data_IF_773591438810
#
_entry.id   IF_773591438810
#
_cell.length_a   1.000
_cell.length_b   1.000
_cell.length_c   1.000
_cell.angle_alpha   90.00
_cell.angle_beta   90.00
_cell.angle_gamma   90.00
#
_symmetry.space_group_name_H-M   'P 1'
#
loop_
_entity.id
_entity.type
_entity.pdbx_description
1 polymer ?
#
# COMPACT_ATOMS: atom_id res chain seq x y z
N UNK A 1 12.06 -18.79 7.61
CA UNK A 1 12.70 -17.42 6.89
C UNK A 1 14.08 -17.48 6.30
N UNK A 2 14.42 -16.87 5.08
CA UNK A 2 15.94 -17.08 4.89
C UNK A 2 16.19 -15.13 5.04
N UNK A 3 16.49 -14.83 6.08
CA UNK A 3 16.85 -13.24 5.98
C UNK A 3 18.30 -12.91 5.38
N UNK A 4 19.16 -13.73 5.46
CA UNK A 4 20.32 -14.48 4.66
C UNK A 4 20.79 -13.80 3.25
N UNK A 5 19.65 -13.90 2.78
CA UNK A 5 19.44 -14.00 0.69
C UNK A 5 18.82 -12.44 0.97
N UNK A 6 18.46 -11.91 1.47
CA UNK A 6 18.21 -10.33 1.42
C UNK A 6 18.66 -9.46 2.07
N UNK A 7 19.58 -8.17 1.02
CA UNK A 7 20.22 -7.57 1.32
C UNK A 7 19.36 -5.61 2.18
N UNK A 8 18.64 -5.93 1.48
CA UNK A 8 17.34 -4.81 1.95
C UNK A 8 15.96 -4.93 1.59
N UNK A 9 15.20 -3.92 1.93
CA UNK A 9 13.60 -4.30 1.51
C UNK A 9 13.21 -2.42 1.18
N UNK A 10 12.92 -2.67 -0.38
CA UNK A 10 11.37 -1.55 -0.62
C UNK A 10 10.27 -1.69 -0.32
N UNK A 11 9.83 -0.65 -0.28
CA UNK A 11 8.34 -1.15 0.07
C UNK A 11 7.29 -0.10 -0.81
N UNK A 12 6.88 -0.33 -1.36
CA UNK A 12 6.21 1.09 -2.56
C UNK A 12 4.53 0.66 -2.23
N UNK A 13 4.48 2.01 -2.01
CA UNK A 13 3.04 2.19 -1.08
C UNK A 13 2.72 0.85 -0.27
N UNK A 14 3.06 0.77 0.53
CA UNK A 14 3.38 0.28 1.62
C UNK A 14 2.14 0.06 2.77
N UNK A 15 1.70 -0.88 3.85
CA UNK A 15 0.74 0.01 4.96
C UNK A 15 0.69 -1.78 5.75
N UNK A 16 0.60 -1.38 6.76
CA UNK A 16 0.33 -2.28 7.93
C UNK A 16 -1.23 -2.01 8.68
N UNK A 17 -1.80 -2.40 9.59
CA UNK A 17 -2.78 -2.32 9.72
C UNK A 17 -3.23 -1.18 10.95
N UNK A 18 -3.56 -0.58 11.28
CA UNK A 18 -3.58 0.68 12.24
C UNK A 18 -4.92 1.01 12.31
N UNK A 19 -5.84 1.07 13.55
CA UNK A 19 -6.87 2.12 13.82
C UNK A 19 -6.95 2.72 13.23
N UNK A 20 -7.72 2.81 11.70
CA UNK A 20 -8.06 4.10 10.36
C UNK A 20 -9.11 4.35 9.76
N UNK A 21 -9.33 5.15 9.15
CA UNK A 21 -10.72 4.80 7.96
C UNK A 21 -10.43 3.62 7.39
N UNK A 22 -9.06 3.24 6.94
CA UNK A 22 -8.53 2.26 5.61
C UNK A 22 -8.86 0.91 6.58
N UNK A 23 -8.92 0.87 7.81
CA UNK A 23 -8.63 -0.53 8.01
C UNK A 23 -10.56 -0.67 8.26
N UNK A 24 -11.67 0.34 8.80
CA UNK A 24 -12.66 -0.18 8.72
C UNK A 24 -13.36 -0.25 7.29
N UNK A 25 -12.12 0.30 6.45
CA UNK A 25 -13.13 -0.21 4.80
C UNK A 25 -12.83 -1.41 4.62
N UNK A 26 -11.83 -2.09 5.25
CA UNK A 26 -11.86 -3.63 4.63
C UNK A 26 -12.46 -3.94 5.47
N UNK A 27 -12.73 -3.89 7.30
CA UNK A 27 -13.74 -4.77 7.81
C UNK A 27 -14.67 -4.86 6.91
N UNK A 28 -15.38 -3.33 6.66
CA UNK A 28 -17.00 -3.44 6.19
C UNK A 28 -17.15 -4.47 4.46
N UNK A 29 -15.71 -4.29 4.26
CA UNK A 29 -15.93 -4.88 2.85
C UNK A 29 -15.97 -6.85 2.50
N UNK A 30 -14.84 -6.99 3.86
CA UNK A 30 -14.66 -8.45 4.38
C UNK A 30 -16.59 -8.67 4.95
N UNK A 31 -17.24 -8.09 5.53
CA UNK A 31 -18.46 -8.86 5.82
C UNK A 31 -19.83 -8.68 4.73
N UNK A 32 -19.39 -7.78 3.80
CA UNK A 32 -20.06 -7.80 2.34
C UNK A 32 -19.35 -8.69 0.94
N UNK A 33 -18.58 -9.79 1.69
CA UNK A 33 -17.65 -10.31 0.81
C UNK A 33 -18.70 -11.38 -0.01
N UNK A 34 -20.30 -11.36 0.03
CA UNK A 34 -21.05 -12.41 -0.08
C UNK A 34 -21.73 -11.66 -1.38
N UNK A 35 -21.61 -10.12 -1.32
CA UNK A 35 -22.06 -9.44 -2.86
C UNK A 35 -21.65 -10.34 -4.04
N UNK A 36 -22.40 -9.69 -5.14
CA UNK A 36 -22.30 -9.88 -6.29
C UNK A 36 -20.48 -9.43 -6.84
N UNK A 37 -19.57 -10.25 -7.07
CA UNK A 37 -18.23 -9.73 -7.34
C UNK A 37 -17.93 -8.70 -7.93
N UNK A 38 -18.49 -8.73 -9.02
CA UNK A 38 -18.36 -7.30 -9.77
C UNK A 38 -18.46 -5.99 -9.00
N UNK A 39 -19.73 -6.03 -8.41
CA UNK A 39 -20.33 -4.86 -7.87
C UNK A 39 -19.77 -4.84 -6.63
N UNK A 40 -19.48 -5.53 -5.74
CA UNK A 40 -18.59 -5.73 -4.43
C UNK A 40 -17.09 -4.85 -4.77
N UNK A 41 -17.00 -5.21 -5.92
CA UNK A 41 -15.30 -4.90 -6.48
C UNK A 41 -15.41 -3.34 -6.93
N UNK A 42 -16.31 -3.24 -7.78
CA UNK A 42 -15.87 -1.77 -7.86
C UNK A 42 -16.47 -0.83 -6.66
N UNK A 43 -17.51 -0.99 -5.97
CA UNK A 43 -17.71 -0.47 -4.46
C UNK A 43 -16.13 -0.16 -3.62
N UNK A 44 -15.57 -1.09 -3.53
CA UNK A 44 -14.60 -1.49 -2.77
C UNK A 44 -13.35 -1.09 -3.14
N UNK A 45 -13.02 -1.00 -4.82
CA UNK A 45 -12.12 -0.19 -5.23
C UNK A 45 -12.22 1.51 -5.57
N UNK A 46 -13.68 1.88 -5.58
CA UNK A 46 -14.08 3.04 -5.60
C UNK A 46 -13.61 3.95 -4.01
N UNK A 47 -13.66 3.11 -2.54
CA UNK A 47 -14.00 3.23 -1.39
C UNK A 47 -12.30 3.16 -0.88
N UNK A 48 -11.52 2.45 -1.67
CA UNK A 48 -9.93 2.27 -1.16
C UNK A 48 -8.99 3.24 -2.15
N UNK A 49 -9.60 3.74 -2.66
CA UNK A 49 -8.86 5.03 -4.52
C UNK A 49 -9.91 6.03 -4.45
N UNK A 50 -10.19 6.86 -3.17
CA UNK A 50 -11.29 8.03 -2.98
C UNK A 50 -10.45 8.86 -4.25
N UNK A 51 -11.73 9.37 -5.04
CA UNK A 51 -10.34 10.18 -5.83
C UNK A 51 -11.24 11.58 -5.30
N UNK A 52 -11.71 12.15 -4.10
CA UNK A 52 -11.73 13.56 -3.41
C UNK A 52 -12.71 14.48 -3.90
N UNK A 53 -13.27 15.28 -2.93
CA UNK A 53 -14.24 16.34 -4.13
C UNK A 53 -13.32 17.35 -4.51
N UNK A 54 -12.44 17.58 -3.86
CA UNK A 54 -11.43 19.05 -4.09
C UNK A 54 -10.38 18.58 -4.75
N UNK A 55 -10.33 18.40 -5.92
CA UNK A 55 -9.04 18.14 -7.06
C UNK A 55 -9.29 16.46 -7.49
N UNK A 56 -10.01 16.32 -8.71
CA UNK A 56 -9.64 15.26 -9.06
C UNK A 56 -8.42 14.26 -8.88
N UNK A 57 -8.16 13.87 -7.95
CA UNK A 57 -6.64 13.13 -8.22
C UNK A 57 -6.18 11.98 -9.12
N UNK A 58 -5.91 12.75 -9.86
CA UNK A 58 -5.65 11.30 -11.43
C UNK A 58 -4.62 10.13 -11.26
N UNK A 59 -4.19 9.84 -10.02
CA UNK A 59 -3.37 8.96 -9.63
C UNK A 59 -4.65 8.02 -8.77
N UNK A 60 -5.54 8.73 -7.98
CA UNK A 60 -6.66 7.64 -7.64
C UNK A 60 -7.90 6.89 -8.35
N UNK A 61 -7.84 7.55 -9.58
CA UNK A 61 -8.64 7.06 -10.90
C UNK A 61 -8.15 6.49 -11.54
N UNK A 62 -6.67 6.45 -12.05
CA UNK A 62 -5.69 5.52 -12.96
C UNK A 62 -5.51 4.36 -11.80
N UNK A 63 -5.55 4.29 -10.54
CA UNK A 63 -5.33 3.14 -9.44
C UNK A 63 -6.40 2.45 -9.44
N UNK A 64 -7.60 3.04 -9.21
CA UNK A 64 -8.89 2.39 -9.23
C UNK A 64 -8.82 1.57 -10.60
N UNK A 65 -8.83 2.30 -11.68
CA UNK A 65 -9.56 1.32 -12.56
C UNK A 65 -8.32 0.01 -13.24
N UNK A 66 -7.25 0.28 -12.78
CA UNK A 66 -6.04 -0.89 -12.75
C UNK A 66 -6.67 -2.05 -11.63
N UNK A 67 -6.75 -1.71 -10.69
CA UNK A 67 -7.21 -2.39 -10.08
C UNK A 67 -8.85 -2.84 -10.04
N UNK A 68 -9.77 -2.54 -10.76
CA UNK A 68 -11.30 -2.93 -10.96
C UNK A 68 -10.62 -4.07 -12.21
N UNK A 69 -10.27 -3.05 -13.22
CA UNK A 69 -10.01 -4.39 -14.38
C UNK A 69 -8.60 -5.18 -14.24
N UNK A 70 -8.43 -5.70 -13.21
CA UNK A 70 -7.45 -6.31 -13.27
C UNK A 70 -7.92 -7.38 -12.15
N UNK A 71 -8.96 -7.14 -11.03
CA UNK A 71 -9.45 -7.52 -9.86
C UNK A 71 -10.44 -8.57 -10.74
N UNK A 72 -10.96 -7.97 -11.36
CA UNK A 72 -12.12 -8.91 -12.38
C UNK A 72 -11.81 -10.25 -13.20
N UNK A 73 -10.49 -10.29 -13.52
CA UNK A 73 -9.65 -11.20 -13.84
C UNK A 73 -9.51 -12.42 -12.86
N UNK A 74 -9.14 -11.81 -11.79
CA UNK A 74 -9.15 -12.71 -10.49
C UNK A 74 -10.51 -13.62 -10.18
N UNK A 75 -10.21 -14.96 -9.54
CA UNK A 75 -11.16 -15.50 -8.99
C UNK A 75 -11.77 -14.53 -8.16
N UNK A 76 -13.08 -14.81 -7.55
CA UNK A 76 -13.96 -13.69 -6.62
C UNK A 76 -13.53 -14.08 -5.51
N UNK A 77 -12.67 -15.45 -4.72
CA UNK A 77 -12.41 -15.80 -3.49
C UNK A 77 -11.15 -14.76 -3.15
N UNK A 78 -10.20 -14.48 -4.33
CA UNK A 78 -8.90 -14.13 -3.99
C UNK A 78 -8.69 -12.93 -3.55
N UNK A 79 -9.15 -11.66 -3.99
CA UNK A 79 -9.55 -10.54 -3.49
C UNK A 79 -10.36 -10.46 -1.84
N UNK A 80 -11.46 -11.57 -1.97
CA UNK A 80 -11.92 -11.36 -0.32
C UNK A 80 -11.05 -11.80 0.77
N UNK A 81 -10.43 -13.23 0.14
CA UNK A 81 -9.23 -13.65 1.11
C UNK A 81 -8.03 -12.95 1.27
N UNK A 82 -7.55 -12.30 0.29
CA UNK A 82 -6.60 -11.34 0.67
C UNK A 82 -7.15 -10.75 1.81
N UNK A 83 -8.23 -9.82 1.90
CA UNK A 83 -8.82 -9.08 2.71
C UNK A 83 -8.48 -9.53 4.22
N UNK A 84 -9.19 -10.96 4.15
CA UNK A 84 -9.31 -11.82 5.55
C UNK A 84 -7.64 -11.59 5.88
N UNK A 85 -7.13 -12.25 5.00
CA UNK A 85 -5.42 -12.18 5.42
C UNK A 85 -4.91 -10.75 6.30
N UNK A 86 -5.44 -9.53 5.07
CA UNK A 86 -5.18 -8.22 5.97
C UNK A 86 -5.62 -8.05 6.99
N UNK A 87 -6.82 -8.60 7.34
CA UNK A 87 -7.10 -8.62 8.64
C UNK A 87 -6.74 -9.06 9.69
N UNK A 88 -6.14 -10.13 9.42
CA UNK A 88 -6.17 -11.74 11.04
C UNK A 88 -4.43 -11.67 11.24
N UNK A 89 -4.02 -11.54 9.64
CA UNK A 89 -2.16 -11.56 10.34
C UNK A 89 -1.72 -10.18 10.82
N UNK A 90 -0.88 -10.70 12.29
CA UNK A 90 -0.12 -9.73 12.49
C UNK A 90 0.96 -9.41 11.96
N UNK A 91 1.35 -8.23 10.86
CA UNK A 91 2.28 -8.04 10.18
C UNK A 91 3.02 -7.19 10.82
N UNK A 92 2.43 -6.55 11.94
CA UNK A 92 3.02 -5.20 12.37
C UNK A 92 4.37 -5.55 13.42
N UNK A 93 3.81 -7.21 14.15
CA UNK A 93 4.85 -8.01 15.10
C UNK A 93 6.08 -8.72 14.33
N UNK A 94 5.68 -9.24 13.07
CA UNK A 94 6.78 -9.66 11.90
C UNK A 94 7.84 -8.47 11.27
N UNK A 95 7.36 -7.25 11.15
CA UNK A 95 7.98 -6.05 10.56
C UNK A 95 8.72 -5.62 11.63
N UNK A 96 8.57 -5.70 12.86
CA UNK A 96 9.24 -5.64 13.80
C UNK A 96 10.60 -6.31 14.06
N UNK A 97 10.77 -7.42 13.64
CA UNK A 97 11.85 -8.49 13.83
C UNK A 97 13.05 -8.27 12.35
N UNK A 98 12.66 -7.36 11.68
CA UNK A 98 12.96 -7.33 10.02
C UNK A 98 14.26 -6.20 10.94
N UNK A 99 15.23 -7.01 10.72
CA UNK A 99 16.97 -6.58 10.85
C UNK A 99 17.61 -5.53 9.77
N UNK A 100 16.78 -5.60 8.59
CA UNK A 100 17.34 -5.31 6.95
C UNK A 100 17.27 -3.65 6.89
N UNK A 101 17.78 -3.11 6.09
CA UNK A 101 17.35 -1.60 5.53
C UNK A 101 16.23 -1.40 5.14
N UNK A 102 15.68 -0.67 5.51
CA UNK A 102 13.90 -0.71 4.55
C UNK A 102 13.58 0.44 4.25
N UNK A 103 13.71 0.92 2.47
CA UNK A 103 12.86 2.41 1.76
C UNK A 103 11.73 1.85 2.08
N UNK A 104 11.03 2.64 2.50
CA UNK A 104 9.71 3.03 2.53
C UNK A 104 9.05 3.68 1.77
N UNK A 105 8.67 3.96 0.73
CA UNK A 105 8.49 4.83 -0.56
C UNK A 105 6.67 5.05 -0.41
N UNK A 106 6.08 5.84 -0.83
CA UNK A 106 4.87 6.27 -0.81
C UNK A 106 4.21 7.76 -2.09
N UNK A 107 4.01 7.70 -2.42
CA UNK A 107 2.87 8.79 -3.29
C UNK A 107 2.47 10.00 -2.13
N UNK A 108 2.74 11.33 -2.85
CA UNK A 108 2.59 12.26 -1.35
C UNK A 108 0.84 12.65 -1.90
N UNK A 109 0.35 12.34 -2.71
CA UNK A 109 -1.49 12.08 -2.83
C UNK A 109 -1.91 10.49 -1.90
N UNK A 110 -1.14 9.48 -1.55
CA UNK A 110 -1.47 8.59 -0.83
C UNK A 110 -2.36 8.35 0.26
N UNK A 111 -2.88 9.53 0.64
CA UNK A 111 -3.35 10.23 2.29
C UNK A 111 -4.33 9.03 2.63
N UNK A 112 -4.80 7.74 1.90
CA UNK A 112 -5.45 6.80 2.98
C UNK A 112 -4.63 5.72 3.70
N UNK A 113 -3.99 5.24 2.41
CA UNK A 113 -2.65 4.82 3.40
C UNK A 113 -1.39 5.17 4.33
N UNK A 114 -1.64 6.61 3.87
CA UNK A 114 -0.42 6.93 5.06
C UNK A 114 -0.88 6.83 6.67
N UNK A 115 -2.22 6.44 7.07
CA UNK A 115 -2.60 6.00 8.53
C UNK A 115 -1.32 5.39 9.09
N UNK A 116 -0.51 4.42 8.00
CA UNK A 116 0.95 3.33 8.70
C UNK A 116 2.17 4.48 9.54
N UNK A 117 1.95 5.96 9.31
CA UNK A 117 3.59 6.45 9.28
C UNK A 117 3.28 6.72 10.62
N UNK A 118 2.11 7.12 11.39
CA UNK A 118 2.52 7.39 12.82
C UNK A 118 3.21 6.74 13.97
N UNK A 119 3.26 4.99 13.78
CA UNK A 119 4.22 4.60 14.26
C UNK A 119 5.16 3.67 13.27
N UNK A 120 5.27 3.88 12.04
CA UNK A 120 6.16 3.29 11.09
C UNK A 120 8.06 3.56 11.99
N UNK A 121 8.45 4.49 12.20
CA UNK A 121 9.77 4.60 13.34
C UNK A 121 9.95 3.34 14.38
N UNK A 122 8.65 3.44 15.00
CA UNK A 122 8.64 2.27 16.02
C UNK A 122 8.64 1.38 16.13
N UNK A 123 8.01 0.60 14.69
CA UNK A 123 7.59 -0.99 13.92
C UNK A 123 8.90 -1.26 13.73
N UNK A 124 9.46 -0.21 12.93
CA UNK A 124 11.03 -0.61 11.83
C UNK A 124 11.63 0.63 11.86
N UNK A 125 12.80 0.45 13.09
CA UNK A 125 13.91 1.48 13.28
C UNK A 125 14.24 1.94 12.37
N UNK A 126 14.79 1.06 11.30
CA UNK A 126 15.92 0.85 10.20
C UNK A 126 15.56 1.09 8.94
N UNK A 127 13.88 1.88 9.02
CA UNK A 127 13.27 2.22 7.76
C UNK A 127 13.67 3.89 7.29
N UNK A 128 13.79 4.03 6.24
CA UNK A 128 14.01 5.25 5.75
C UNK A 128 12.96 5.59 4.85
N UNK A 129 12.06 6.55 5.14
CA UNK A 129 10.65 7.21 4.66
C UNK A 129 11.21 8.17 3.79
N UNK A 130 10.25 7.57 2.51
CA UNK A 130 10.49 8.95 1.26
C UNK A 130 8.92 9.05 0.59
N UNK A 131 8.87 10.18 0.40
CA UNK A 131 7.59 10.58 -0.34
C UNK A 131 7.86 10.87 -1.98
N UNK A 132 6.92 10.42 -2.88
CA UNK A 132 7.36 10.62 -4.15
C UNK A 132 6.68 11.24 -4.60
N UNK A 133 6.64 13.13 -5.34
CA UNK A 133 5.88 14.36 -5.19
C UNK A 133 4.89 14.02 -7.06
N UNK A 134 4.13 14.37 -7.02
CA UNK A 134 2.81 14.50 -7.58
C UNK A 134 2.67 12.91 -7.87
N UNK A 135 2.18 12.23 -7.32
CA UNK A 135 2.28 10.64 -7.21
C UNK A 135 1.28 9.96 -5.95
N UNK A 136 0.15 9.05 -6.75
CA UNK A 136 -0.81 7.89 -5.54
C UNK A 136 0.04 6.95 -5.06
N UNK A 137 -0.93 6.06 -5.04
CA UNK A 137 -0.83 4.85 -4.52
C UNK A 137 0.44 4.13 -4.99
N UNK A 138 -0.04 4.06 -6.39
CA UNK A 138 1.53 3.64 -7.26
C UNK A 138 2.36 4.34 -7.42
N UNK A 139 3.03 4.44 -6.56
CA UNK A 139 3.89 5.88 -6.92
C UNK A 139 5.10 5.81 -7.95
N UNK A 140 5.57 4.72 -7.76
CA UNK A 140 7.03 3.60 -9.28
C UNK A 140 6.03 4.06 -10.04
N UNK A 141 5.22 3.73 -10.30
CA UNK A 141 4.53 3.64 -11.98
C UNK A 141 4.08 5.46 -12.22
N UNK A 142 3.93 6.03 -11.38
CA UNK A 142 3.49 7.19 -11.73
C UNK A 142 4.97 8.23 -12.12
N UNK A 143 5.67 8.23 -11.22
CA UNK A 143 6.51 8.81 -11.21
C UNK A 143 8.11 7.82 -11.60
N UNK A 144 8.11 6.53 -12.36
CA UNK A 144 9.07 5.99 -12.45
C UNK A 144 10.56 6.66 -12.44
N UNK A 145 10.93 7.53 -13.04
CA UNK A 145 12.29 8.10 -12.30
C UNK A 145 12.87 8.36 -11.49
N UNK A 146 11.77 9.00 -10.95
CA UNK A 146 11.98 9.68 -9.61
C UNK A 146 12.23 8.56 -8.22
N UNK A 147 11.31 7.30 -8.47
CA UNK A 147 11.27 6.40 -7.78
C UNK A 147 12.66 5.82 -8.24
N UNK A 148 13.56 5.68 -9.50
CA UNK A 148 14.57 4.91 -9.76
C UNK A 148 16.20 5.63 -9.33
N UNK A 149 15.80 6.85 -9.40
CA UNK A 149 17.20 7.54 -8.72
C UNK A 149 17.13 7.62 -7.02
N UNK A 150 15.54 7.47 -6.32
CA UNK A 150 15.32 7.12 -4.99
C UNK A 150 15.86 6.03 -4.86
N UNK A 151 15.79 4.73 -5.46
CA UNK A 151 15.96 3.35 -5.09
C UNK A 151 17.51 3.18 -5.12
N UNK A 152 18.13 3.53 -6.24
CA UNK A 152 19.61 3.59 -6.90
C UNK A 152 20.22 4.37 -5.47
N UNK A 153 20.22 5.38 -5.33
CA UNK A 153 20.27 6.53 -3.89
C UNK A 153 20.39 5.51 -2.55
N UNK A 154 19.23 4.60 -2.30
CA UNK A 154 19.11 3.59 -0.96
C UNK A 154 19.97 2.70 -1.38
N UNK A 155 20.01 2.09 -2.62
CA UNK A 155 21.14 0.70 -2.75
C UNK A 155 22.70 0.58 -2.51
N UNK A 156 22.96 2.14 -3.16
CA UNK A 156 24.13 2.71 -2.78
C UNK A 156 24.44 3.47 -1.07
N UNK A 157 23.76 3.29 -0.56
CA UNK A 157 24.09 4.43 0.33
C UNK A 157 24.18 5.22 0.71
N UNK A 158 23.72 6.43 -0.39
CA UNK A 158 23.92 7.58 -0.53
C UNK A 158 22.24 8.45 -0.14
N UNK A 159 21.23 7.72 0.49
CA UNK A 159 20.07 8.01 0.68
C UNK A 159 20.29 8.78 2.51
N UNK A 160 19.60 9.44 2.60
CA UNK A 160 20.09 10.09 4.21
C UNK A 160 18.19 10.61 4.21
#
# INVERSE_FOLDING_TARGET
>A
MHPEKVLSICHIGGHYNNPSRLYSVFQNFWEKRGDEYSKWLSQYANTIFPSGILKANPFAVISRNIYYRFGLQLHSSIIAQSLRHRLEFDLKSKLKSLPHPILWVMGEHDHLYKSCLFDLKSILPNVLYKEIPLAGHAANLFRPNYFHDLYDRFLNGNLK
#
